data_IF_507392910117
#
_entry.id   IF_507392910117
#
_cell.length_a   1.000
_cell.length_b   1.000
_cell.length_c   1.000
_cell.angle_alpha   90.00
_cell.angle_beta   90.00
_cell.angle_gamma   90.00
#
_symmetry.space_group_name_H-M   'P 1'
#
loop_
_entity.id
_entity.type
_entity.pdbx_description
1 polymer ?
#
# COMPACT_ATOMS: atom_id res chain seq x y z
N UNK A 1 14.79 -7.03 1.60
CA UNK A 1 13.40 -7.66 0.65
C UNK A 1 12.31 -7.36 1.51
N UNK A 2 11.93 -8.08 2.66
CA UNK A 2 10.73 -8.09 3.56
C UNK A 2 10.41 -6.62 3.69
N UNK A 3 10.94 -5.56 3.93
CA UNK A 3 10.32 -4.18 3.88
C UNK A 3 9.73 -3.95 2.16
N UNK A 4 10.49 -4.21 1.25
CA UNK A 4 9.70 -3.94 -0.07
C UNK A 4 8.52 -4.64 0.59
N UNK A 5 8.76 -6.10 0.72
CA UNK A 5 7.35 -6.96 0.72
C UNK A 5 5.90 -6.54 1.81
N UNK A 6 6.40 -5.86 2.72
CA UNK A 6 5.46 -5.21 3.36
C UNK A 6 4.78 -4.12 2.60
N UNK A 7 5.69 -3.11 2.05
CA UNK A 7 5.25 -2.39 1.49
C UNK A 7 4.55 -2.72 0.34
N UNK A 8 4.46 -3.33 -0.56
CA UNK A 8 3.92 -4.48 -1.65
C UNK A 8 2.26 -4.66 -0.44
N UNK A 9 2.55 -5.73 0.19
CA UNK A 9 1.36 -5.57 0.98
C UNK A 9 0.15 -4.89 0.93
N UNK A 10 1.13 -3.36 1.33
CA UNK A 10 0.12 -2.60 1.41
C UNK A 10 -0.14 -1.49 0.19
N UNK A 11 0.28 -2.03 -0.64
CA UNK A 11 0.21 -1.25 -1.58
C UNK A 11 -1.09 -2.31 -2.69
N UNK A 12 -1.12 -3.14 -2.18
CA UNK A 12 -2.15 -4.19 -2.80
C UNK A 12 -3.35 -3.98 -2.15
N UNK A 13 -3.24 -4.41 -0.69
CA UNK A 13 -4.49 -3.99 0.22
C UNK A 13 -4.93 -2.17 0.03
N UNK A 14 -3.77 -1.43 -0.65
CA UNK A 14 -4.71 -0.20 -0.58
C UNK A 14 -5.50 0.04 -1.72
N UNK A 15 -4.92 -0.87 -2.82
CA UNK A 15 -6.10 -0.89 -4.11
C UNK A 15 -7.20 -1.34 -3.93
N UNK A 16 -7.30 -2.59 -3.24
CA UNK A 16 -8.53 -2.90 -2.60
C UNK A 16 -9.59 -1.75 -2.17
N UNK A 17 -8.71 -1.34 -1.27
CA UNK A 17 -9.64 -0.09 -0.41
C UNK A 17 -10.19 0.69 -1.59
N UNK A 18 -9.15 1.91 -2.29
CA UNK A 18 -9.46 2.36 -3.25
C UNK A 18 -10.22 2.33 -4.12
N UNK A 19 -10.16 0.62 -4.42
CA UNK A 19 -11.35 0.31 -5.86
C UNK A 19 -13.08 0.15 -5.22
N UNK A 20 -12.95 -0.26 -3.78
CA UNK A 20 -13.71 -0.54 -2.74
C UNK A 20 -14.74 1.28 -2.48
N UNK A 21 -13.96 2.11 -2.29
CA UNK A 21 -14.46 3.15 -2.05
C UNK A 21 -15.02 3.85 -3.57
N UNK A 22 -14.39 3.61 -4.77
CA UNK A 22 -15.15 4.13 -6.12
C UNK A 22 -16.10 3.12 -6.02
N UNK A 23 -16.43 2.18 -5.76
CA UNK A 23 -17.32 0.86 -6.23
C UNK A 23 -18.74 1.34 -5.25
N UNK A 24 -18.43 2.45 -4.24
CA UNK A 24 -19.43 2.58 -2.86
C UNK A 24 -19.52 4.52 -3.15
N UNK A 25 -19.08 5.33 -4.40
CA UNK A 25 -19.10 6.70 -4.23
C UNK A 25 -20.71 6.85 -4.29
N UNK A 26 -21.05 5.97 -4.63
CA UNK A 26 -23.18 6.86 -4.63
C UNK A 26 -24.22 5.96 -3.66
N UNK A 27 -22.50 5.15 -2.73
CA UNK A 27 -23.53 4.77 -1.44
C UNK A 27 -23.54 5.64 -0.32
N UNK A 28 -24.88 6.00 0.24
CA UNK A 28 -25.09 7.17 1.51
C UNK A 28 -24.48 6.45 2.77
N UNK A 29 -23.75 7.48 3.01
CA UNK A 29 -23.08 7.57 4.42
C UNK A 29 -22.37 6.34 4.37
N UNK A 30 -21.26 6.23 2.97
CA UNK A 30 -20.13 5.50 3.11
C UNK A 30 -18.90 5.92 3.22
N UNK A 31 -18.19 5.56 4.48
CA UNK A 31 -16.96 5.95 4.96
C UNK A 31 -16.24 5.14 4.14
N UNK A 32 -14.93 6.15 3.83
CA UNK A 32 -13.78 6.12 2.87
C UNK A 32 -12.89 5.07 3.45
N UNK A 33 -12.29 3.69 2.90
CA UNK A 33 -10.89 2.43 3.66
C UNK A 33 -10.08 3.05 3.37
N UNK A 34 -8.99 2.91 4.10
CA UNK A 34 -7.68 3.35 3.22
C UNK A 34 -7.19 2.23 4.74
N UNK A 35 -4.99 1.93 4.00
CA UNK A 35 -4.53 1.50 5.12
C UNK A 35 -3.87 2.28 6.19
N UNK A 36 -4.04 1.98 7.29
CA UNK A 36 -4.09 2.60 8.51
C UNK A 36 -2.93 3.41 7.99
N UNK A 37 -2.73 4.66 8.60
CA UNK A 37 -1.84 6.01 8.65
C UNK A 37 -0.76 5.58 9.11
N UNK A 38 -0.66 5.10 10.22
CA UNK A 38 0.36 4.72 11.37
C UNK A 38 1.41 3.66 10.54
N UNK A 39 0.98 2.67 9.82
CA UNK A 39 2.08 1.86 9.16
C UNK A 39 3.27 1.85 8.64
N UNK A 40 3.20 3.32 7.56
CA UNK A 40 5.05 3.62 7.34
C UNK A 40 5.49 3.81 8.69
N UNK A 41 4.77 4.55 9.46
CA UNK A 41 5.92 5.02 10.80
C UNK A 41 6.09 3.99 11.66
N UNK A 42 5.46 2.90 11.45
CA UNK A 42 5.67 1.53 12.57
C UNK A 42 6.47 0.56 11.47
N UNK A 43 6.45 0.63 10.15
CA UNK A 43 7.67 -0.16 9.38
C UNK A 43 9.13 0.62 9.67
N UNK A 44 8.80 1.64 9.65
CA UNK A 44 10.52 2.77 9.78
C UNK A 44 10.99 2.35 11.05
N UNK A 45 10.01 2.78 11.96
CA UNK A 45 10.58 2.14 13.50
C UNK A 45 10.95 1.06 13.77
N UNK A 46 10.75 -0.04 13.08
CA UNK A 46 10.62 -1.47 13.25
C UNK A 46 11.79 -1.92 12.98
N UNK A 47 12.13 -1.08 11.45
CA UNK A 47 13.11 -1.48 10.38
C UNK A 47 14.67 -0.59 11.81
N UNK A 48 14.65 0.79 12.20
CA UNK A 48 15.40 1.51 12.80
C UNK A 48 15.76 0.85 14.28
N UNK A 49 14.70 -0.13 14.38
CA UNK A 49 15.28 -1.52 16.01
C UNK A 49 15.85 -2.37 15.25
N UNK A 50 16.26 -3.06 14.41
CA UNK A 50 16.68 -4.10 13.72
C UNK A 50 16.12 -4.65 12.97
N UNK A 51 15.05 -4.84 13.14
CA UNK A 51 14.57 -5.68 11.99
C UNK A 51 14.14 -7.08 12.37
N UNK A 52 13.79 -7.34 13.16
CA UNK A 52 13.51 -9.20 13.24
C UNK A 52 12.47 -9.27 12.63
N UNK A 53 13.10 -10.65 12.19
CA UNK A 53 11.55 -10.83 11.09
C UNK A 53 10.11 -10.80 11.64
N UNK A 54 10.02 -11.09 13.19
CA UNK A 54 8.62 -10.81 13.83
C UNK A 54 8.31 -9.51 14.23
N UNK A 55 8.90 -8.82 13.72
CA UNK A 55 8.91 -7.61 14.48
C UNK A 55 7.85 -6.47 13.34
N UNK A 56 8.40 -6.83 11.86
CA UNK A 56 7.58 -5.91 10.73
C UNK A 56 6.06 -5.85 10.85
N UNK A 57 5.22 -4.47 11.14
CA UNK A 57 3.70 -4.24 11.41
C UNK A 57 3.55 -5.41 9.73
N UNK A 58 2.15 -5.37 10.04
CA UNK A 58 1.32 -5.85 8.29
C UNK A 58 0.44 -5.25 8.60
N UNK A 59 0.35 -4.39 7.17
CA UNK A 59 -0.58 -3.85 6.91
C UNK A 59 -2.16 -3.78 7.07
N UNK A 60 -3.14 -2.94 7.57
CA UNK A 60 -4.40 -3.18 7.07
C UNK A 60 -5.53 -1.91 7.14
N UNK A 61 -6.63 -2.56 6.67
CA UNK A 61 -7.67 -1.38 6.55
C UNK A 61 -8.23 -1.10 7.58
N UNK A 62 -8.54 0.42 7.05
CA UNK A 62 -9.43 0.71 8.62
C UNK A 62 -10.61 2.03 7.60
N UNK A 63 -10.98 2.50 8.48
CA UNK A 63 -11.64 3.99 8.29
C UNK A 63 -10.72 5.34 8.40
N UNK A 64 -10.86 6.22 6.82
CA UNK A 64 -10.15 6.99 7.02
C UNK A 64 -10.65 7.99 8.03
N UNK A 65 -10.00 8.30 9.10
CA UNK A 65 -10.65 9.28 10.27
C UNK A 65 -10.83 10.70 9.83
N UNK A 66 -9.78 11.39 9.38
CA UNK A 66 -9.82 12.87 8.73
C UNK A 66 -10.50 12.64 7.09
N UNK A 67 -11.17 11.89 6.43
CA UNK A 67 -12.23 11.93 5.63
C UNK A 67 -13.37 12.60 5.86
N UNK A 68 -14.02 13.80 5.18
CA UNK A 68 -14.90 14.77 5.55
C UNK A 68 -16.02 14.23 4.44
N UNK A 69 -17.44 14.19 5.33
CA UNK A 69 -18.64 13.88 3.95
C UNK A 69 -18.79 15.15 3.19
N UNK A 70 -18.54 14.80 1.81
CA UNK A 70 -18.75 15.69 0.91
C UNK A 70 -20.00 16.21 0.17
N UNK A 71 -20.46 14.97 0.69
CA UNK A 71 -21.84 15.61 0.31
C UNK A 71 -23.22 15.15 1.45
N UNK A 72 -24.72 16.00 1.44
CA UNK A 72 -25.65 15.90 2.04
C UNK A 72 -26.08 14.72 2.59
N UNK A 73 -25.72 12.90 2.13
CA UNK A 73 -26.22 11.95 2.02
C UNK A 73 -24.71 11.35 3.22
N UNK A 74 -23.27 12.12 3.47
CA UNK A 74 -22.24 11.74 4.35
C UNK A 74 -21.54 10.88 4.12
N UNK A 75 -21.90 10.66 2.41
CA UNK A 75 -20.61 9.94 1.56
C UNK A 75 -19.55 10.57 1.90
N UNK A 76 -18.33 10.15 2.28
CA UNK A 76 -16.84 10.68 2.02
C UNK A 76 -15.60 10.61 0.95
N UNK A 77 -16.38 9.92 -0.39
CA UNK A 77 -15.65 9.83 -1.50
C UNK A 77 -15.61 10.95 -2.43
N UNK A 78 -14.53 11.35 -2.73
CA UNK A 78 -14.14 12.25 -3.80
C UNK A 78 -13.57 11.13 -4.79
N UNK A 79 -14.09 11.02 -5.71
CA UNK A 79 -14.01 10.58 -7.28
C UNK A 79 -12.98 10.75 -7.62
N UNK A 80 -12.79 12.03 -7.59
CA UNK A 80 -11.06 12.89 -8.46
C UNK A 80 -9.86 12.15 -7.60
N UNK A 81 -10.01 12.27 -6.61
CA UNK A 81 -9.45 12.25 -5.62
C UNK A 81 -8.69 10.30 -5.44
N UNK A 82 -9.97 9.42 -5.32
CA UNK A 82 -9.57 8.11 -5.30
C UNK A 82 -8.89 7.77 -6.67
N UNK A 83 -9.17 8.23 -7.93
CA UNK A 83 -8.70 8.33 -8.65
C UNK A 83 -7.39 8.30 -8.77
N UNK A 84 -6.91 9.99 -8.63
CA UNK A 84 -5.62 9.63 -8.49
C UNK A 84 -4.71 9.28 -7.34
N UNK A 85 -5.33 8.80 -6.24
CA UNK A 85 -5.15 7.79 -5.17
C UNK A 85 -4.50 6.62 -6.07
N UNK A 86 -5.54 6.04 -6.50
CA UNK A 86 -5.19 4.60 -7.40
C UNK A 86 -3.95 4.79 -8.48
N UNK A 87 -3.96 5.94 -8.69
CA UNK A 87 -2.78 5.64 -9.58
C UNK A 87 -1.24 5.97 -9.25
N UNK A 88 -1.25 6.71 -8.32
CA UNK A 88 -0.15 7.15 -7.10
C UNK A 88 0.24 5.68 -6.76
N UNK A 89 -0.84 4.39 -6.57
CA UNK A 89 -0.75 3.30 -5.68
C UNK A 89 -0.10 2.40 -6.89
N UNK A 90 -0.64 2.94 -7.66
CA UNK A 90 -0.13 1.79 -9.19
C UNK A 90 0.82 2.58 -9.35
N UNK A 91 1.62 3.31 -9.75
CA UNK A 91 2.98 3.73 -9.63
C UNK A 91 3.96 2.62 -8.30
N UNK A 92 3.91 2.71 -7.34
CA UNK A 92 4.47 2.38 -5.88
C UNK A 92 4.52 0.94 -6.20
N UNK A 93 3.40 0.16 -6.77
CA UNK A 93 3.34 -1.42 -6.47
C UNK A 93 4.13 -1.43 -8.05
N UNK A 94 4.58 -0.69 -8.76
CA UNK A 94 4.88 -1.14 -10.23
C UNK A 94 6.98 -0.93 -9.40
N UNK A 95 6.79 0.07 -9.14
CA UNK A 95 8.32 0.06 -8.33
C UNK A 95 8.64 -0.65 -7.19
N UNK A 96 7.74 -1.17 -6.32
CA UNK A 96 8.29 -2.10 -5.65
C UNK A 96 8.23 -3.51 -6.11
N UNK A 97 7.46 -3.99 -7.21
CA UNK A 97 7.24 -5.27 -7.60
C UNK A 97 9.03 -5.18 -8.17
N UNK A 98 9.49 -3.98 -9.57
CA UNK A 98 10.67 -4.10 -9.96
C UNK A 98 11.84 -4.48 -8.93
N UNK A 99 11.69 -3.80 -7.76
CA UNK A 99 12.91 -3.41 -6.92
C UNK A 99 12.73 -5.12 -6.30
N UNK A 100 11.70 -5.51 -5.65
CA UNK A 100 11.74 -7.16 -5.46
C UNK A 100 12.26 -7.78 -6.69
N UNK A 101 11.86 -8.11 -8.18
CA UNK A 101 12.38 -8.52 -9.05
C UNK A 101 14.02 -8.19 -9.40
N UNK A 102 14.43 -6.92 -9.10
CA UNK A 102 15.33 -7.21 -9.29
C UNK A 102 16.80 -7.21 -8.23
N UNK A 103 16.25 -7.62 -6.63
CA UNK A 103 16.67 -8.19 -5.72
C UNK A 103 16.76 -9.83 -5.94
N UNK A 104 15.79 -10.63 -6.48
CA UNK A 104 15.77 -11.55 -6.79
C UNK A 104 16.28 -12.09 -8.31
N UNK A 105 16.94 -11.61 -9.10
CA UNK A 105 17.48 -11.18 -9.93
C UNK A 105 19.12 -11.82 -9.71
N UNK A 106 19.41 -10.69 -8.77
CA UNK A 106 20.56 -10.01 -8.45
C UNK A 106 21.18 -11.61 -7.73
N UNK A 107 20.50 -12.44 -6.57
CA UNK A 107 20.39 -13.44 -5.86
C UNK A 107 20.85 -14.87 -6.64
N UNK A 108 19.97 -14.65 -7.76
CA UNK A 108 20.29 -15.92 -8.53
C UNK A 108 21.27 -15.53 -9.29
N UNK A 109 21.72 -14.65 -9.85
CA UNK A 109 22.91 -14.24 -10.58
C UNK A 109 24.40 -14.60 -9.59
N UNK A 110 24.58 -14.16 -8.27
CA UNK A 110 25.34 -14.60 -7.44
C UNK A 110 25.18 -15.85 -7.00
N UNK A 111 24.50 -17.30 -6.47
CA UNK A 111 24.26 -18.39 -6.91
C UNK A 111 24.94 -19.04 -8.29
N UNK A 112 24.46 -18.66 -9.07
CA UNK A 112 24.81 -19.35 -10.54
C UNK A 112 26.12 -18.89 -10.78
N UNK A 113 26.75 -17.46 -10.44
CA UNK A 113 28.22 -17.51 -10.47
C UNK A 113 28.22 -16.85 -12.39
N UNK A 114 26.75 -16.62 -12.29
CA UNK A 114 26.98 -15.85 -14.36
C UNK A 114 26.15 -14.68 -14.34
N UNK A 115 26.66 -13.61 -15.02
CA UNK A 115 25.80 -12.44 -15.23
C UNK A 115 25.29 -12.70 -16.16
N UNK A 116 23.44 -12.91 -15.83
CA UNK A 116 22.34 -12.72 -17.08
C UNK A 116 22.60 -11.77 -17.77
N UNK A 117 22.59 -12.08 -19.47
CA UNK A 117 22.05 -10.80 -19.70
C UNK A 117 21.11 -10.94 -20.88
#
# INVERSE_FOLDING_TARGET
MRIAQRSLDACVLRQEALASNIANVETPGYKRMDVAKDFADRLKTAVQRGGAKNTLPTPRLMEDSQARALRVDGNTIDLENELLQMNKNQVDHEYLTTLIGSNFKSLKMAITGRSSF
#
